data_IF_555808563002
#
_entry.id   IF_555808563002
#
_cell.length_a   1.000
_cell.length_b   1.000
_cell.length_c   1.000
_cell.angle_alpha   90.00
_cell.angle_beta   90.00
_cell.angle_gamma   90.00
#
_symmetry.space_group_name_H-M   'P 1'
#
loop_
_entity.id
_entity.type
_entity.pdbx_description
1 polymer ?
#
# COMPACT_ATOMS: atom_id res chain seq x y z
N UNK A 1 26.14 66.07 48.76
CA UNK A 1 27.24 64.58 48.61
C UNK A 1 26.68 64.27 47.29
N UNK A 2 27.24 64.84 45.92
CA UNK A 2 27.22 64.33 44.90
C UNK A 2 28.48 62.96 45.14
N UNK A 3 27.70 61.67 44.33
CA UNK A 3 28.87 60.76 44.12
C UNK A 3 29.77 60.62 42.78
N UNK A 4 30.46 60.72 42.84
CA UNK A 4 31.54 60.65 41.39
C UNK A 4 30.84 59.28 40.39
N UNK A 5 30.38 59.39 39.23
CA UNK A 5 30.11 58.35 38.63
C UNK A 5 31.49 57.80 38.05
N UNK A 6 32.04 56.26 38.13
CA UNK A 6 33.24 55.81 37.61
C UNK A 6 32.92 55.67 35.79
N UNK A 7 33.98 55.88 35.25
CA UNK A 7 34.26 56.26 33.78
C UNK A 7 34.33 54.69 33.60
N UNK A 8 33.94 53.88 32.15
CA UNK A 8 33.52 52.86 31.60
C UNK A 8 35.04 52.34 31.15
N UNK A 9 35.90 51.48 31.64
CA UNK A 9 37.11 50.76 31.40
C UNK A 9 37.16 50.06 29.68
N UNK A 10 37.92 50.52 28.84
CA UNK A 10 38.02 50.03 27.46
C UNK A 10 37.58 48.66 27.46
N UNK A 11 36.64 48.14 26.73
CA UNK A 11 37.00 46.67 26.23
C UNK A 11 38.22 45.97 25.39
N UNK A 12 38.72 44.98 25.82
CA UNK A 12 39.53 44.52 24.77
C UNK A 12 38.91 44.33 23.69
N UNK A 13 39.89 44.78 22.23
CA UNK A 13 39.50 44.61 20.97
C UNK A 13 39.74 42.96 20.47
N UNK A 14 38.88 41.67 20.76
CA UNK A 14 39.63 39.95 20.40
C UNK A 14 39.75 40.73 18.85
N UNK A 15 40.49 40.71 17.86
CA UNK A 15 40.99 40.66 16.83
C UNK A 15 41.14 39.04 16.86
N UNK A 16 40.62 38.13 17.12
CA UNK A 16 41.60 37.01 16.62
C UNK A 16 41.07 36.48 15.10
N UNK A 17 41.71 36.78 13.75
CA UNK A 17 41.55 36.48 12.54
C UNK A 17 42.09 34.95 12.55
N UNK A 18 40.90 33.69 12.71
CA UNK A 18 41.16 32.48 12.83
C UNK A 18 41.74 32.05 11.53
N UNK A 19 43.25 31.79 11.24
CA UNK A 19 43.38 31.49 10.19
C UNK A 19 43.07 29.98 9.92
N UNK A 20 42.24 29.80 9.09
CA UNK A 20 41.40 28.45 8.84
C UNK A 20 42.95 27.27 8.01
N UNK A 21 43.71 26.44 9.17
CA UNK A 21 45.03 26.08 8.32
C UNK A 21 44.12 25.36 7.82
N UNK A 22 45.14 25.61 6.14
CA UNK A 22 44.99 24.66 4.36
C UNK A 22 44.75 23.26 5.03
N UNK A 23 45.23 22.46 5.79
CA UNK A 23 44.98 21.14 6.68
C UNK A 23 43.52 20.93 7.13
N UNK A 24 43.21 22.23 7.19
CA UNK A 24 41.60 21.96 7.66
C UNK A 24 40.55 22.26 6.88
N UNK A 25 40.96 22.65 5.91
CA UNK A 25 40.42 23.04 4.16
C UNK A 25 40.00 22.05 3.64
N UNK A 26 41.43 21.08 3.51
CA UNK A 26 41.96 19.85 2.83
C UNK A 26 40.71 18.86 3.04
N UNK A 27 40.42 18.54 4.53
CA UNK A 27 40.16 18.04 5.66
C UNK A 27 38.87 17.72 5.53
N UNK A 28 38.00 19.35 5.04
CA UNK A 28 36.50 19.59 5.08
C UNK A 28 36.26 18.98 3.27
N UNK A 29 36.63 19.36 2.80
CA UNK A 29 37.01 19.19 1.42
C UNK A 29 36.43 17.46 0.86
N UNK A 30 37.32 16.51 1.62
CA UNK A 30 37.44 15.31 1.44
C UNK A 30 36.28 14.79 2.15
N UNK A 31 35.95 15.25 3.37
CA UNK A 31 34.48 14.45 3.96
C UNK A 31 33.85 14.93 2.96
N UNK A 32 33.52 16.13 2.29
CA UNK A 32 31.96 16.31 1.72
C UNK A 32 31.86 15.47 0.39
N UNK A 33 33.31 15.30 -0.31
CA UNK A 33 34.14 14.49 -1.44
C UNK A 33 33.39 13.14 -0.84
N UNK A 34 33.71 12.82 0.45
CA UNK A 34 33.38 11.11 0.30
C UNK A 34 32.19 10.93 0.91
N UNK A 35 31.50 11.71 1.28
CA UNK A 35 29.69 12.16 1.35
C UNK A 35 28.80 11.93 0.39
N UNK A 36 29.85 12.44 -0.67
CA UNK A 36 28.90 12.37 -2.07
C UNK A 36 29.18 11.41 -2.82
N UNK A 37 29.77 10.51 -2.55
CA UNK A 37 30.49 9.47 -3.55
C UNK A 37 29.73 8.33 -2.41
N UNK A 38 29.60 8.16 -1.27
CA UNK A 38 29.08 7.36 -0.59
C UNK A 38 27.55 7.53 -0.68
N UNK A 39 26.55 8.35 -0.49
CA UNK A 39 25.69 9.17 -0.97
C UNK A 39 25.38 8.06 -1.91
N UNK A 40 25.81 8.71 -3.24
CA UNK A 40 25.94 7.79 -4.69
C UNK A 40 25.88 6.69 -4.70
N UNK A 41 26.97 5.77 -3.96
CA UNK A 41 27.19 4.69 -4.03
C UNK A 41 25.78 3.78 -3.58
N UNK A 42 25.24 4.42 -2.29
CA UNK A 42 24.00 4.02 -1.92
C UNK A 42 22.96 4.22 -2.45
N UNK A 43 22.76 5.03 -3.11
CA UNK A 43 21.59 5.01 -3.88
C UNK A 43 21.42 4.23 -5.25
N UNK A 44 22.68 4.26 -6.12
CA UNK A 44 22.63 3.68 -7.28
C UNK A 44 22.68 1.85 -6.34
N UNK A 45 23.15 1.82 -5.49
CA UNK A 45 23.21 0.37 -5.00
C UNK A 45 21.39 0.00 -4.62
N UNK A 46 20.88 0.80 -3.95
CA UNK A 46 19.35 0.82 -3.87
C UNK A 46 18.13 0.79 -4.78
N UNK A 47 18.69 1.24 -6.10
CA UNK A 47 18.10 1.33 -7.36
C UNK A 47 17.91 0.27 -7.60
N UNK A 48 19.63 -0.42 -8.01
CA UNK A 48 19.90 -1.75 -8.38
C UNK A 48 19.19 -3.21 -7.83
N UNK A 49 18.97 -2.95 -6.10
CA UNK A 49 18.47 -3.60 -5.52
C UNK A 49 16.95 -4.19 -6.01
N UNK A 50 16.00 -2.29 -5.95
CA UNK A 50 15.18 -2.65 -6.60
C UNK A 50 14.44 -3.16 -7.94
N UNK A 51 15.54 -3.01 -8.67
CA UNK A 51 15.51 -3.35 -10.22
C UNK A 51 15.59 -5.11 -10.20
N UNK A 52 16.49 -5.90 -9.83
CA UNK A 52 16.85 -6.64 -9.63
C UNK A 52 16.09 -7.74 -9.08
N UNK A 53 15.24 -6.76 -7.56
CA UNK A 53 14.49 -7.55 -6.87
C UNK A 53 12.96 -8.05 -7.68
N UNK A 54 12.53 -6.98 -8.40
CA UNK A 54 11.90 -6.82 -8.87
C UNK A 54 11.29 -8.70 -9.63
N UNK A 55 9.86 -8.54 -9.62
CA UNK A 55 9.32 -10.09 -9.96
C UNK A 55 8.48 -9.61 -11.40
N UNK A 56 9.03 -10.16 -12.41
CA UNK A 56 8.56 -9.73 -13.71
C UNK A 56 8.22 -11.51 -14.19
N UNK A 57 7.41 -11.26 -15.12
CA UNK A 57 6.90 -12.97 -15.78
C UNK A 57 8.25 -13.70 -16.15
N UNK A 58 9.52 -12.96 -16.61
CA UNK A 58 10.78 -13.91 -16.73
C UNK A 58 11.37 -13.89 -15.40
N UNK A 59 11.09 -13.68 -14.71
CA UNK A 59 11.98 -13.85 -13.24
C UNK A 59 11.82 -15.09 -12.89
N UNK A 60 12.95 -15.57 -12.84
CA UNK A 60 12.90 -17.37 -11.82
C UNK A 60 11.95 -17.01 -10.53
N UNK A 61 11.88 -15.84 -9.72
CA UNK A 61 10.80 -16.38 -9.09
C UNK A 61 8.97 -15.87 -9.43
N UNK A 62 8.75 -15.86 -10.49
CA UNK A 62 7.31 -15.46 -10.90
C UNK A 62 6.61 -17.16 -11.24
N UNK A 63 8.16 -17.99 -11.43
CA UNK A 63 7.68 -19.62 -11.24
C UNK A 63 6.95 -20.52 -10.40
N UNK A 64 6.78 -19.29 -9.04
CA UNK A 64 6.25 -20.29 -8.08
C UNK A 64 4.56 -19.34 -7.66
N UNK A 65 4.35 -18.30 -8.75
CA UNK A 65 3.04 -17.83 -9.00
C UNK A 65 2.27 -18.84 -9.81
N UNK A 66 0.89 -19.25 -10.03
CA UNK A 66 -0.16 -19.70 -10.44
C UNK A 66 0.09 -18.72 -12.13
N UNK A 67 0.69 -17.55 -11.93
CA UNK A 67 0.24 -16.85 -13.28
C UNK A 67 1.07 -15.56 -12.83
N UNK A 68 1.73 -14.89 -13.64
CA UNK A 68 2.16 -13.51 -13.93
C UNK A 68 2.20 -13.08 -15.77
N UNK A 69 1.21 -12.20 -15.57
CA UNK A 69 1.02 -11.66 -17.41
C UNK A 69 2.04 -10.97 -17.54
N UNK A 70 2.34 -10.74 -19.08
CA UNK A 70 3.51 -9.60 -19.42
C UNK A 70 3.12 -8.23 -19.55
N UNK A 71 4.04 -7.51 -18.97
CA UNK A 71 4.43 -5.98 -19.02
C UNK A 71 3.69 -5.78 -17.43
N UNK A 72 3.36 -7.36 -16.08
CA UNK A 72 3.22 -7.39 -14.88
C UNK A 72 4.25 -7.00 -14.31
N UNK A 73 4.75 -6.43 -13.03
CA UNK A 73 5.80 -5.88 -12.18
C UNK A 73 5.31 -6.35 -10.74
N UNK A 74 5.63 -6.72 -9.73
CA UNK A 74 5.46 -6.71 -8.22
C UNK A 74 6.98 -6.35 -8.05
N UNK A 75 6.97 -5.18 -7.37
CA UNK A 75 8.12 -3.95 -7.30
C UNK A 75 8.87 -4.60 -5.56
N UNK A 76 9.93 -4.54 -5.78
CA UNK A 76 10.35 -4.56 -4.59
C UNK A 76 11.03 -3.78 -3.43
N UNK A 77 11.14 -3.74 -2.28
CA UNK A 77 11.00 -5.09 -1.59
C UNK A 77 9.63 -5.75 -1.35
N UNK A 78 9.10 -6.97 -1.79
CA UNK A 78 7.94 -7.37 -1.32
C UNK A 78 7.36 -7.16 0.15
N UNK A 79 6.65 -7.39 -0.16
CA UNK A 79 5.92 -7.65 1.82
C UNK A 79 5.68 -9.74 1.92
N UNK A 80 4.88 -9.92 3.04
CA UNK A 80 4.97 -11.70 3.17
C UNK A 80 4.27 -12.17 1.98
N UNK A 81 4.46 -13.36 0.93
CA UNK A 81 4.40 -14.30 0.20
C UNK A 81 4.72 -14.98 0.34
N UNK A 82 3.55 -15.64 0.38
CA UNK A 82 3.30 -17.34 0.49
C UNK A 82 1.92 -18.00 -0.20
N UNK A 83 1.58 -19.41 -0.75
CA UNK A 83 0.88 -19.56 -1.54
C UNK A 83 0.63 -19.09 -3.23
N UNK A 84 1.85 -18.77 -3.47
CA UNK A 84 1.55 -17.90 -4.85
C UNK A 84 1.31 -18.51 -6.02
N UNK A 85 1.24 -20.29 -6.10
CA UNK A 85 0.82 -21.02 -6.58
C UNK A 85 -1.08 -20.88 -6.95
N UNK A 86 -1.54 -20.31 -5.88
CA UNK A 86 -3.03 -19.83 -5.92
C UNK A 86 -3.18 -18.39 -6.36
N UNK A 87 -1.97 -17.96 -6.76
CA UNK A 87 -2.50 -16.45 -6.98
C UNK A 87 -1.92 -16.26 -8.29
N UNK A 88 -2.65 -15.35 -9.02
CA UNK A 88 -3.01 -14.98 -10.73
C UNK A 88 -2.83 -13.74 -11.12
N UNK A 89 -1.67 -13.06 -11.43
CA UNK A 89 -1.92 -11.42 -12.11
C UNK A 89 -1.80 -11.92 -13.47
N UNK A 90 -2.79 -10.79 -13.35
CA UNK A 90 -3.33 -10.32 -15.27
C UNK A 90 -1.52 -9.61 -15.94
N UNK A 91 -1.76 -9.00 -16.94
CA UNK A 91 -1.16 -8.16 -17.84
C UNK A 91 -1.05 -6.88 -17.73
N UNK A 92 0.22 -5.99 -17.84
CA UNK A 92 0.58 -4.53 -17.42
C UNK A 92 -0.14 -4.43 -16.03
N UNK A 93 -0.13 -5.10 -14.91
CA UNK A 93 -0.45 -4.87 -13.57
C UNK A 93 0.56 -4.87 -12.69
N UNK A 94 0.63 -3.36 -12.25
CA UNK A 94 1.75 -2.88 -10.81
C UNK A 94 1.36 -3.37 -9.77
N UNK A 95 2.00 -4.29 -9.07
CA UNK A 95 2.00 -4.35 -7.25
C UNK A 95 2.98 -3.84 -7.48
N UNK A 96 2.32 -2.55 -6.00
CA UNK A 96 3.88 -2.14 -5.32
C UNK A 96 4.80 -2.35 -4.51
N UNK A 97 5.76 -1.87 -4.06
CA UNK A 97 6.80 -2.24 -3.04
C UNK A 97 5.92 -2.20 -1.67
N UNK A 98 6.48 -3.37 -0.79
CA UNK A 98 5.53 -4.18 0.64
C UNK A 98 4.23 -4.33 0.63
N UNK A 99 3.81 -4.66 -0.46
CA UNK A 99 2.57 -5.79 -0.47
C UNK A 99 2.49 -7.30 -0.56
N UNK A 100 1.80 -7.25 0.68
CA UNK A 100 1.57 -8.59 1.02
C UNK A 100 0.56 -9.40 0.11
N UNK A 101 1.21 -10.87 -0.49
CA UNK A 101 0.13 -11.07 -1.24
C UNK A 101 0.46 -12.83 -0.89
N UNK A 102 -0.72 -13.38 -0.32
CA UNK A 102 -1.21 -14.72 0.13
C UNK A 102 -2.30 -15.08 0.01
N UNK A 103 -2.23 -16.51 -0.01
CA UNK A 103 -3.72 -17.65 -0.39
C UNK A 103 -3.01 -18.64 0.83
N UNK A 104 -4.09 -18.39 1.17
CA UNK A 104 -3.80 -19.73 2.54
C UNK A 104 -3.53 -19.12 3.85
N UNK A 105 -3.66 -19.98 4.95
CA UNK A 105 -3.13 -19.39 6.44
C UNK A 105 -1.34 -19.63 6.86
N UNK A 106 -1.32 -21.34 5.66
CA UNK A 106 0.57 -21.27 6.32
C UNK A 106 1.11 -21.67 4.74
N UNK A 107 2.45 -21.65 5.12
CA UNK A 107 2.68 -21.92 3.84
C UNK A 107 3.15 -23.53 3.34
N UNK A 108 2.77 -23.73 2.39
CA UNK A 108 2.44 -24.93 1.64
C UNK A 108 1.17 -25.72 1.90
N UNK A 109 -0.27 -24.99 2.14
CA UNK A 109 -1.42 -24.71 2.32
C UNK A 109 -1.69 -25.70 0.94
N UNK A 110 -2.42 -26.69 1.00
CA UNK A 110 -3.22 -26.68 -0.45
C UNK A 110 -4.63 -26.01 -0.34
N UNK A 111 -5.29 -25.56 -1.36
CA UNK A 111 -6.57 -24.51 -0.78
C UNK A 111 -7.41 -25.53 -2.44
N UNK A 112 -8.52 -25.60 -1.67
CA UNK A 112 -9.81 -26.12 -2.12
C UNK A 112 -10.15 -25.07 -3.58
N UNK A 113 -10.08 -23.91 -3.91
CA UNK A 113 -10.17 -23.29 -5.11
C UNK A 113 -8.85 -22.95 -5.64
N UNK A 114 -9.10 -22.38 -7.32
CA UNK A 114 -7.53 -22.27 -8.02
C UNK A 114 -8.55 -21.29 -9.05
N UNK A 115 -7.97 -19.96 -9.10
CA UNK A 115 -7.05 -19.31 -7.71
C UNK A 115 -7.88 -18.89 -6.70
N UNK A 116 -7.29 -18.56 -5.46
CA UNK A 116 -7.41 -18.18 -4.62
C UNK A 116 -7.57 -16.55 -4.57
N UNK A 117 -6.36 -15.78 -5.26
CA UNK A 117 -6.43 -14.86 -5.45
C UNK A 117 -6.26 -14.73 -6.75
N UNK A 118 -7.12 -13.51 -7.77
CA UNK A 118 -7.04 -13.16 -8.83
C UNK A 118 -7.01 -11.64 -8.80
N UNK A 119 -5.84 -11.16 -9.80
CA UNK A 119 -5.55 -9.74 -9.67
C UNK A 119 -5.97 -9.59 -11.09
N UNK A 120 -6.71 -8.94 -11.95
CA UNK A 120 -7.11 -8.66 -13.37
C UNK A 120 -5.48 -7.97 -14.06
N UNK A 121 -5.99 -7.48 -15.23
CA UNK A 121 -5.05 -7.00 -16.18
C UNK A 121 -4.76 -5.17 -15.61
N UNK A 122 -4.02 -4.97 -16.02
CA UNK A 122 -3.67 -3.04 -16.00
C UNK A 122 -4.27 -2.59 -14.57
N UNK A 123 -3.89 -3.42 -13.61
CA UNK A 123 -4.16 -2.95 -12.33
C UNK A 123 -3.22 -2.45 -11.46
N UNK A 124 -3.44 -1.30 -10.49
CA UNK A 124 -2.17 -0.88 -9.26
C UNK A 124 -2.67 -1.11 -8.01
N UNK A 125 -2.07 -1.87 -7.41
CA UNK A 125 -1.99 -2.22 -6.23
C UNK A 125 -0.81 -1.24 -5.47
N UNK A 126 -1.71 -0.76 -4.70
CA UNK A 126 -0.43 0.55 -4.05
C UNK A 126 0.27 0.08 -2.76
N UNK A 127 1.19 0.34 -2.63
CA UNK A 127 2.38 -0.15 -1.43
C UNK A 127 1.72 -0.41 0.04
N UNK A 128 2.44 -1.60 0.44
CA UNK A 128 2.22 -1.88 1.55
C UNK A 128 0.80 -1.91 1.70
N UNK A 129 0.36 -2.57 1.00
CA UNK A 129 -1.61 -3.10 0.85
C UNK A 129 -0.99 -4.93 1.17
N UNK A 130 -2.29 -5.34 1.94
CA UNK A 130 -2.02 -6.53 2.26
C UNK A 130 -3.71 -7.19 1.65
N UNK A 131 -3.23 -8.48 0.65
CA UNK A 131 -4.46 -9.14 -0.36
C UNK A 131 -4.30 -10.87 0.40
N UNK A 132 -4.60 -10.76 0.99
CA UNK A 132 -5.33 -12.24 2.37
C UNK A 132 -6.40 -12.92 1.96
N UNK A 133 -6.00 -13.92 0.84
CA UNK A 133 -7.24 -15.18 0.53
C UNK A 133 -6.72 -16.27 0.85
N UNK A 134 -8.29 -16.98 0.89
CA UNK A 134 -8.06 -17.97 1.88
C UNK A 134 -8.95 -19.05 0.82
N UNK A 135 -10.16 -18.18 0.43
CA UNK A 135 -10.93 -18.68 -0.56
C UNK A 135 -11.50 -18.45 -2.00
N UNK A 136 -11.63 -16.97 -2.04
CA UNK A 136 -11.74 -16.76 -3.21
C UNK A 136 -11.61 -15.08 -3.17
N UNK A 137 -10.79 -14.39 -4.03
CA UNK A 137 -10.58 -12.72 -3.82
C UNK A 137 -10.43 -12.74 -5.62
N UNK A 138 -11.54 -12.22 -6.16
CA UNK A 138 -11.60 -11.45 -7.39
C UNK A 138 -11.71 -9.79 -7.59
N UNK A 139 -10.07 -9.74 -8.36
CA UNK A 139 -10.14 -8.13 -8.34
C UNK A 139 -10.01 -8.39 -9.84
N UNK A 140 -10.66 -7.58 -10.33
CA UNK A 140 -11.44 -6.82 -12.08
C UNK A 140 -10.06 -6.40 -12.57
N UNK A 141 -10.31 -6.04 -13.88
CA UNK A 141 -9.34 -5.35 -14.92
C UNK A 141 -9.43 -3.81 -14.52
N UNK A 142 -8.20 -2.93 -14.41
CA UNK A 142 -8.30 -1.87 -15.05
C UNK A 142 -8.78 -1.05 -12.83
N UNK A 143 -8.29 -2.11 -11.94
CA UNK A 143 -8.89 -1.54 -10.27
C UNK A 143 -7.31 -0.95 -10.13
N UNK A 144 -7.64 0.16 -9.33
CA UNK A 144 -6.80 1.05 -8.85
C UNK A 144 -6.54 1.22 -7.34
N UNK A 145 -5.42 0.66 -6.60
CA UNK A 145 -5.88 0.88 -5.14
C UNK A 145 -4.74 2.25 -4.58
N UNK A 146 -4.95 2.42 -3.50
CA UNK A 146 -4.49 3.53 -2.90
C UNK A 146 -3.23 2.77 -1.90
N UNK A 147 -2.19 3.47 -1.45
CA UNK A 147 -1.41 2.45 -0.59
C UNK A 147 -2.45 2.10 1.05
N UNK A 148 -1.66 1.09 1.42
CA UNK A 148 -2.14 0.51 2.48
C UNK A 148 -3.62 0.25 2.65
N UNK A 149 -4.09 -0.58 1.70
CA UNK A 149 -5.11 -1.31 1.27
C UNK A 149 -5.46 -2.57 2.08
N UNK A 150 -5.95 -2.82 2.30
CA UNK A 150 -6.55 -4.22 2.99
C UNK A 150 -7.80 -5.47 2.61
N UNK A 151 -7.25 -6.34 1.77
CA UNK A 151 -8.19 -7.08 1.23
C UNK A 151 -8.52 -8.46 1.89
N UNK A 152 -9.79 -9.14 2.54
CA UNK A 152 -9.39 -10.47 2.92
C UNK A 152 -10.57 -10.91 2.82
N UNK A 153 -11.29 -12.11 2.43
CA UNK A 153 -12.00 -13.13 2.19
C UNK A 153 -12.51 -13.92 3.34
N UNK A 154 -11.65 -14.16 4.98
CA UNK A 154 -11.82 -14.95 6.01
C UNK A 154 -11.97 -13.90 7.04
N UNK A 155 -12.74 -14.25 7.94
CA UNK A 155 -12.57 -14.02 9.78
C UNK A 155 -12.72 -15.24 10.42
N UNK A 156 -11.84 -14.85 11.84
CA UNK A 156 -12.21 -15.75 12.40
C UNK A 156 -13.59 -16.08 13.16
N UNK A 157 -14.05 -17.22 13.23
CA UNK A 157 -15.20 -17.38 14.13
C UNK A 157 -14.68 -17.28 15.53
N UNK A 158 -15.94 -16.80 15.97
CA UNK A 158 -16.10 -16.13 17.69
C UNK A 158 -17.51 -16.48 18.63
N UNK A 159 -18.21 -17.43 17.63
CA UNK A 159 -19.58 -17.94 17.95
C UNK A 159 -19.96 -18.49 18.92
N UNK A 160 -18.58 -19.72 19.08
CA UNK A 160 -18.11 -20.66 20.59
C UNK A 160 -17.79 -19.90 21.40
N UNK A 161 -18.66 -19.60 22.71
CA UNK A 161 -18.11 -18.73 24.30
C UNK A 161 -17.02 -19.50 24.68
N UNK A 162 -17.00 -20.76 24.97
CA UNK A 162 -15.98 -21.73 25.22
C UNK A 162 -14.49 -22.22 24.76
N UNK A 163 -14.57 -21.57 23.66
CA UNK A 163 -13.20 -21.78 22.83
C UNK A 163 -12.96 -20.47 22.58
N UNK A 164 -11.25 -20.20 22.43
CA UNK A 164 -10.61 -19.33 21.89
C UNK A 164 -10.77 -18.33 20.23
N UNK A 165 -10.77 -17.47 20.27
CA UNK A 165 -11.09 -17.16 19.11
C UNK A 165 -10.14 -17.88 18.11
N UNK A 166 -9.06 -17.71 18.10
CA UNK A 166 -7.68 -18.42 17.38
C UNK A 166 -8.43 -20.02 17.03
N UNK A 167 -8.97 -20.66 17.85
CA UNK A 167 -8.99 -22.41 17.81
C UNK A 167 -10.66 -22.85 16.82
N UNK A 168 -11.22 -21.39 16.77
CA UNK A 168 -12.17 -21.79 16.06
C UNK A 168 -12.40 -21.42 14.24
N UNK A 169 -13.24 -22.59 13.84
CA UNK A 169 -13.02 -22.43 12.04
C UNK A 169 -13.29 -21.07 11.93
N UNK A 170 -12.53 -20.21 10.53
CA UNK A 170 -12.75 -19.33 9.98
C UNK A 170 -13.87 -19.54 9.24
N UNK A 171 -14.59 -18.78 8.57
CA UNK A 171 -15.67 -18.20 8.14
C UNK A 171 -14.99 -17.49 6.68
N UNK A 172 -14.93 -18.15 5.49
CA UNK A 172 -14.81 -17.83 4.42
C UNK A 172 -15.71 -17.53 3.42
N UNK A 173 -15.64 -15.64 2.86
CA UNK A 173 -17.14 -15.79 2.24
C UNK A 173 -16.21 -14.94 1.07
N UNK A 174 -16.27 -15.00 -0.57
CA UNK A 174 -15.49 -14.55 -1.48
C UNK A 174 -15.62 -13.48 -1.86
N UNK A 175 -14.56 -12.65 -2.04
CA UNK A 175 -14.66 -10.41 -2.55
C UNK A 175 -14.61 -10.81 -3.29
N UNK A 176 -14.87 -9.78 -4.64
CA UNK A 176 -15.27 -9.47 -5.70
C UNK A 176 -15.35 -7.89 -5.79
N UNK A 177 -14.25 -7.72 -6.42
CA UNK A 177 -13.67 -6.04 -6.89
C UNK A 177 -14.00 -6.14 -8.49
N UNK A 178 -14.89 -5.18 -8.93
CA UNK A 178 -15.65 -5.16 -10.47
C UNK A 178 -14.24 -3.85 -10.79
N UNK A 179 -14.32 -4.24 -12.24
CA UNK A 179 -13.10 -3.58 -13.35
C UNK A 179 -13.38 -2.09 -12.98
N UNK A 180 -13.11 -1.62 -13.30
CA UNK A 180 -12.37 -0.38 -13.22
C UNK A 180 -12.64 0.69 -11.79
N UNK A 181 -12.60 0.06 -10.49
CA UNK A 181 -12.55 0.47 -9.31
C UNK A 181 -11.14 1.18 -9.03
N UNK A 182 -11.36 1.94 -8.17
CA UNK A 182 -10.64 2.91 -7.28
C UNK A 182 -10.71 2.92 -5.72
N UNK A 183 -9.81 2.67 -5.10
CA UNK A 183 -9.84 2.29 -3.90
C UNK A 183 -8.88 3.36 -2.95
N UNK A 184 -9.51 3.92 -2.12
CA UNK A 184 -8.53 5.54 -1.47
C UNK A 184 -7.95 4.51 -0.57
N UNK A 185 -6.70 5.13 -0.01
CA UNK A 185 -5.30 4.91 1.16
C UNK A 185 -6.40 4.34 2.34
N UNK A 186 -5.78 3.05 2.56
CA UNK A 186 -6.20 2.67 4.03
C UNK A 186 -7.89 2.26 4.20
N UNK A 187 -8.53 1.99 2.85
CA UNK A 187 -9.31 1.30 2.35
C UNK A 187 -9.56 -0.28 3.09
N UNK A 188 -10.19 -0.64 3.92
CA UNK A 188 -10.35 -2.23 4.18
C UNK A 188 -11.56 -2.93 3.75
N UNK A 189 -11.28 -4.10 3.01
CA UNK A 189 -12.61 -5.11 2.11
C UNK A 189 -12.45 -6.44 3.15
N UNK A 190 -13.73 -6.54 3.79
CA UNK A 190 -14.24 -7.42 4.30
C UNK A 190 -14.51 -9.00 3.61
N UNK A 191 -14.70 -10.25 3.97
CA UNK A 191 -15.30 -10.83 3.17
C UNK A 191 -16.49 -10.59 3.08
N UNK A 192 -17.13 -11.33 2.15
CA UNK A 192 -18.76 -10.61 1.16
C UNK A 192 -18.79 -9.72 0.63
N UNK A 193 -17.59 -8.65 0.83
CA UNK A 193 -17.69 -7.32 -0.07
C UNK A 193 -17.70 -7.59 -1.72
N UNK A 194 -18.74 -7.37 -2.40
CA UNK A 194 -18.78 -7.01 -3.65
C UNK A 194 -19.17 -5.87 -4.30
N UNK A 195 -18.50 -5.32 -4.87
CA UNK A 195 -17.92 -4.15 -5.58
C UNK A 195 -18.51 -4.16 -7.25
N UNK A 196 -19.95 -3.87 -7.82
CA UNK A 196 -19.74 -3.82 -9.10
C UNK A 196 -18.50 -2.42 -9.97
N UNK A 197 -18.54 -2.58 -11.03
CA UNK A 197 -17.84 -2.01 -11.71
C UNK A 197 -17.34 -0.76 -11.71
N UNK A 198 -16.56 0.46 -11.70
CA UNK A 198 -16.24 1.27 -11.56
C UNK A 198 -17.03 2.00 -10.64
N UNK A 199 -16.38 1.81 -9.21
CA UNK A 199 -17.12 1.57 -7.64
C UNK A 199 -15.80 2.64 -7.46
N UNK A 200 -15.94 3.78 -6.62
CA UNK A 200 -15.30 4.50 -6.03
C UNK A 200 -15.22 4.34 -4.27
N UNK A 201 -13.94 4.01 -3.55
CA UNK A 201 -14.22 3.76 -2.61
C UNK A 201 -13.36 4.58 -1.48
N UNK A 202 -13.86 5.79 -1.15
CA UNK A 202 -13.49 7.30 -0.13
C UNK A 202 -11.92 6.54 0.57
N UNK A 203 -11.07 7.13 1.13
CA UNK A 203 -10.12 6.56 2.01
C UNK A 203 -10.55 6.21 3.13
N UNK A 204 -9.75 5.39 4.08
CA UNK A 204 -10.37 4.74 4.84
C UNK A 204 -11.64 4.35 5.80
N UNK A 205 -12.35 3.75 4.64
CA UNK A 205 -13.38 3.15 4.42
C UNK A 205 -13.47 1.51 5.18
N UNK A 206 -14.49 1.28 5.33
CA UNK A 206 -14.69 -0.23 5.63
C UNK A 206 -15.61 -1.07 4.93
N UNK A 207 -15.28 -1.75 4.08
CA UNK A 207 -16.44 -2.19 2.95
C UNK A 207 -16.77 -3.63 3.10
N UNK A 208 -18.33 -3.52 3.52
CA UNK A 208 -18.40 -4.85 3.66
C UNK A 208 -20.44 -4.80 2.88
N UNK A 209 -20.76 -6.25 1.93
CA UNK A 209 -22.01 -6.57 1.53
C UNK A 209 -21.63 -6.03 0.25
N UNK A 210 -23.17 -5.30 -0.76
CA UNK A 210 -22.91 -5.63 -2.04
C UNK A 210 -23.26 -3.75 -2.54
N UNK A 211 -22.37 -3.69 -3.47
CA UNK A 211 -22.74 -2.29 -4.33
C UNK A 211 -22.48 -2.11 -5.50
N UNK A 212 -23.49 -1.56 -6.41
CA UNK A 212 -23.75 -1.04 -7.58
C UNK A 212 -22.93 -1.25 -8.45
N UNK A 213 -22.93 -1.06 -10.14
CA UNK A 213 -22.10 0.19 -10.58
C UNK A 213 -21.84 1.28 -10.31
N UNK A 214 -20.91 1.96 -10.93
CA UNK A 214 -21.02 3.18 -11.04
C UNK A 214 -21.76 3.93 -9.77
N UNK A 215 -20.92 3.83 -8.36
CA UNK A 215 -21.13 4.35 -7.23
C UNK A 215 -19.49 5.13 -6.42
N UNK A 216 -20.77 5.91 -5.26
CA UNK A 216 -18.96 6.47 -4.87
C UNK A 216 -19.39 5.77 -3.20
N UNK A 217 -18.52 5.24 -2.67
CA UNK A 217 -18.95 4.59 -1.08
C UNK A 217 -18.18 5.25 -0.32
N UNK A 218 -18.44 5.30 1.23
CA UNK A 218 -17.49 6.18 2.04
C UNK A 218 -18.19 5.94 3.25
N UNK A 219 -17.05 5.98 4.46
CA UNK A 219 -17.59 5.65 6.00
C UNK A 219 -17.19 4.38 6.15
N UNK A 220 -17.46 4.11 7.92
CA UNK A 220 -17.52 2.46 8.41
C UNK A 220 -18.80 2.74 9.23
N UNK A 221 -19.29 1.81 8.65
CA UNK A 221 -19.30 1.09 7.52
C UNK A 221 -19.16 1.81 6.19
N UNK A 222 -19.15 1.33 5.45
CA UNK A 222 -18.97 1.99 4.14
C UNK A 222 -20.74 1.77 4.16
N UNK A 223 -20.91 2.90 3.23
CA UNK A 223 -22.18 3.44 2.56
C UNK A 223 -22.41 4.88 1.31
N UNK A 224 -23.20 4.74 0.24
CA UNK A 224 -23.15 4.83 -0.65
C UNK A 224 -23.56 6.58 -0.54
N UNK A 225 -22.57 7.25 -1.15
CA UNK A 225 -22.34 8.94 -1.24
C UNK A 225 -22.80 9.39 -2.49
N UNK A 226 -22.47 9.05 -3.69
CA UNK A 226 -23.00 9.01 -4.39
C UNK A 226 -23.24 7.89 -5.93
N UNK A 227 -23.87 7.76 -6.54
CA UNK A 227 -24.66 7.02 -7.48
C UNK A 227 -24.72 7.75 -9.13
N UNK A 228 -24.43 7.43 -10.01
CA UNK A 228 -24.39 7.64 -11.20
C UNK A 228 -26.18 6.79 -11.77
N UNK A 229 -26.85 7.87 -12.42
CA UNK A 229 -28.12 7.32 -12.91
C UNK A 229 -28.41 7.81 -14.48
N UNK A 230 -28.59 6.64 -15.81
CA UNK A 230 -28.85 7.40 -17.06
C UNK A 230 -29.69 8.38 -17.05
N UNK A 231 -29.29 9.51 -17.93
CA UNK A 231 -30.28 10.65 -18.29
C UNK A 231 -30.33 11.60 -16.79
N UNK A 232 -29.19 11.58 -15.25
CA UNK A 232 -29.62 12.64 -14.66
C UNK A 232 -27.98 12.33 -14.10
N UNK A 233 -27.05 11.70 -14.39
CA UNK A 233 -25.78 12.36 -13.89
C UNK A 233 -25.51 11.52 -12.15
N UNK A 234 -24.76 12.29 -11.92
CA UNK A 234 -23.72 11.67 -10.93
C UNK A 234 -24.98 12.58 -9.73
N UNK A 235 -25.81 11.59 -8.82
CA UNK A 235 -27.03 11.89 -7.42
C UNK A 235 -26.22 11.49 -6.30
N UNK A 236 -26.66 12.38 -5.55
CA UNK A 236 -26.70 12.22 -3.86
C UNK A 236 -27.07 10.65 -3.70
N UNK A 237 -26.28 9.82 -2.85
CA UNK A 237 -26.97 8.70 -1.97
C UNK A 237 -27.71 9.18 -1.06
N UNK A 238 -28.52 7.99 -0.81
CA UNK A 238 -29.28 8.28 0.67
C UNK A 238 -28.71 8.59 1.91
N UNK A 239 -29.40 9.95 2.55
CA UNK A 239 -29.21 10.30 3.90
C UNK A 239 -27.86 11.29 3.74
N UNK A 240 -27.32 11.24 2.92
CA UNK A 240 -26.42 12.43 2.20
C UNK A 240 -26.87 13.79 2.66
N UNK A 241 -27.21 14.74 3.01
CA UNK A 241 -27.37 16.05 3.30
C UNK A 241 -26.34 17.08 2.39
N UNK A 242 -27.10 17.82 1.34
CA UNK A 242 -26.86 18.70 0.42
C UNK A 242 -25.83 19.90 1.13
N UNK A 243 -24.57 19.15 1.76
CA UNK A 243 -23.46 20.32 1.86
C UNK A 243 -22.16 19.84 1.78
N UNK A 244 -21.39 20.11 1.23
CA UNK A 244 -20.84 21.07 0.56
C UNK A 244 -20.00 21.05 -0.66
#
# INVERSE_FOLDING_TARGET
MLGTDPTPEPRPKVGGTVARSAAGVAGAAGRRLYRHLANRAVHAGWEWLERSGAIGPDSPRARRFGAIGRGSCLAFPPGAQFGERWIRIGEDTLVGPYVSLSAGMVPGQQMVTDPVVRIGDRCMIGRGSHIVGHFNIDIGDDVHTGPYVYITDQNHGYEDQDEVVHTQWPHDVPVVIGDGSWLGTGVVVLPGAVLGRNVVVGAGSVVRGTFPDHCVIAGVPARIVRHYEPGAGWLAGPGVGHGA
#
